data_IF_720882603810
#
_entry.id   IF_720882603810
#
_cell.length_a   1.000
_cell.length_b   1.000
_cell.length_c   1.000
_cell.angle_alpha   90.00
_cell.angle_beta   90.00
_cell.angle_gamma   90.00
#
_symmetry.space_group_name_H-M   'P 1'
#
loop_
_entity.id
_entity.type
_entity.pdbx_description
1 polymer ?
#
# COMPACT_ATOMS: atom_id res chain seq x y z
N UNK A 1 -75.68 42.37 23.70
CA UNK A 1 -75.32 41.31 23.56
C UNK A 1 -73.74 41.29 23.01
N UNK A 2 -73.53 40.51 23.29
CA UNK A 2 -71.99 39.85 23.01
C UNK A 2 -71.61 39.58 21.40
N UNK A 3 -70.18 40.23 21.05
CA UNK A 3 -69.22 39.31 20.18
C UNK A 3 -67.62 39.72 20.29
N UNK A 4 -67.36 39.23 21.44
CA UNK A 4 -65.46 39.16 21.47
C UNK A 4 -65.21 37.74 20.54
N UNK A 5 -64.90 38.59 19.48
CA UNK A 5 -63.99 38.05 18.50
C UNK A 5 -62.74 37.67 18.31
N UNK A 6 -62.40 36.88 19.52
CA UNK A 6 -60.55 36.24 20.01
C UNK A 6 -60.07 36.23 18.20
N UNK A 7 -59.57 36.96 17.79
CA UNK A 7 -58.57 36.61 16.54
C UNK A 7 -57.60 35.80 17.06
N UNK A 8 -57.72 34.84 17.40
CA UNK A 8 -56.25 33.63 17.47
C UNK A 8 -54.85 34.42 16.50
N UNK A 9 -53.94 34.42 17.51
CA UNK A 9 -52.59 34.64 16.45
C UNK A 9 -52.36 33.36 16.18
N UNK A 10 -52.11 33.13 15.11
CA UNK A 10 -52.12 32.07 13.99
C UNK A 10 -50.42 32.40 14.07
N UNK A 11 -49.93 31.43 15.25
CA UNK A 11 -48.88 30.54 15.29
C UNK A 11 -48.54 30.19 14.42
N UNK A 12 -47.87 29.89 13.32
CA UNK A 12 -47.81 29.17 12.13
C UNK A 12 -46.17 29.23 12.05
N UNK A 13 -45.52 27.96 12.67
CA UNK A 13 -44.72 27.17 11.99
C UNK A 13 -43.03 27.90 11.95
N UNK A 14 -42.52 27.52 13.10
CA UNK A 14 -41.08 26.70 13.51
C UNK A 14 -41.27 25.62 12.38
N UNK A 15 -40.71 26.28 11.23
CA UNK A 15 -40.31 24.73 10.54
C UNK A 15 -39.71 23.63 11.47
N UNK A 16 -40.10 22.25 12.33
CA UNK A 16 -39.29 21.47 12.78
C UNK A 16 -38.54 20.97 11.47
N UNK A 17 -37.58 21.39 11.51
CA UNK A 17 -35.74 20.32 10.79
C UNK A 17 -36.04 19.06 11.26
N UNK A 18 -36.99 18.32 11.11
CA UNK A 18 -37.05 17.12 11.13
C UNK A 18 -36.93 16.14 10.13
N UNK A 19 -35.86 15.36 10.56
CA UNK A 19 -35.64 14.73 9.47
C UNK A 19 -34.21 15.61 8.55
N UNK A 20 -33.29 15.67 9.34
CA UNK A 20 -31.99 16.33 8.22
C UNK A 20 -31.30 14.89 7.42
N UNK A 21 -32.47 14.85 6.50
CA UNK A 21 -31.48 14.64 5.15
C UNK A 21 -30.84 15.81 3.97
N UNK A 22 -29.49 15.62 4.51
CA UNK A 22 -28.48 16.10 3.48
C UNK A 22 -29.16 16.74 2.12
N UNK A 23 -29.66 18.09 1.79
CA UNK A 23 -29.71 18.36 0.20
C UNK A 23 -29.09 18.12 -0.01
N UNK A 24 -29.55 17.64 -1.73
CA UNK A 24 -28.60 17.67 -3.19
C UNK A 24 -26.64 18.60 -3.55
N UNK A 25 -27.22 19.52 -2.90
CA UNK A 25 -26.20 20.76 -3.04
C UNK A 25 -25.29 20.40 -2.00
N UNK A 26 -25.70 20.28 -0.74
CA UNK A 26 -24.82 20.03 0.26
C UNK A 26 -23.90 18.90 -0.09
N UNK A 27 -24.48 17.62 -0.90
CA UNK A 27 -23.74 16.51 -1.17
C UNK A 27 -22.25 17.08 -2.45
N UNK A 28 -22.69 18.23 -3.17
CA UNK A 28 -21.77 18.93 -3.91
C UNK A 28 -21.12 19.74 -3.60
N UNK A 29 -21.80 20.28 -2.59
CA UNK A 29 -20.73 21.39 -2.10
C UNK A 29 -19.62 20.19 -0.79
N UNK A 30 -19.91 18.88 -0.47
CA UNK A 30 -18.61 18.18 0.77
C UNK A 30 -17.87 17.48 -0.79
N UNK A 31 -18.56 17.26 -1.89
CA UNK A 31 -17.61 16.35 -2.48
C UNK A 31 -16.69 17.29 -3.29
N UNK A 32 -17.06 18.86 -3.44
CA UNK A 32 -16.13 19.68 -4.47
C UNK A 32 -15.07 20.22 -3.08
N UNK A 33 -14.98 20.12 -2.01
CA UNK A 33 -13.93 20.38 -0.94
C UNK A 33 -13.47 19.56 -0.48
N UNK A 34 -13.67 17.78 -0.47
CA UNK A 34 -13.20 16.94 -0.45
C UNK A 34 -12.10 16.85 -1.74
N UNK A 35 -12.78 17.08 -2.71
CA UNK A 35 -11.64 16.70 -3.76
C UNK A 35 -10.57 17.95 -3.67
N UNK A 36 -10.91 19.52 -3.23
CA UNK A 36 -10.10 20.34 -3.03
C UNK A 36 -9.18 19.72 -1.89
N UNK A 37 -9.43 19.32 -0.77
CA UNK A 37 -8.81 18.81 0.30
C UNK A 37 -7.40 17.64 -0.04
N UNK A 38 -8.08 16.58 -1.19
CA UNK A 38 -7.05 15.64 -2.15
C UNK A 38 -6.01 15.89 -2.61
N UNK A 39 -6.59 16.48 -3.38
CA UNK A 39 -5.81 18.06 -4.34
C UNK A 39 -4.61 18.77 -3.84
N UNK A 40 -5.17 19.31 -2.48
CA UNK A 40 -4.01 20.01 -1.94
C UNK A 40 -3.20 18.81 -0.81
N UNK A 41 -3.53 18.02 -0.59
CA UNK A 41 -2.80 16.93 0.74
C UNK A 41 -2.31 15.13 0.44
N UNK A 42 -2.33 15.39 -1.19
CA UNK A 42 -2.74 13.82 -1.85
C UNK A 42 -0.94 14.08 -1.99
N UNK A 43 -0.88 15.12 -2.62
CA UNK A 43 1.12 14.92 -2.71
C UNK A 43 1.79 14.54 -1.11
N UNK A 44 1.04 15.33 -0.35
CA UNK A 44 1.98 15.17 0.90
C UNK A 44 1.82 13.92 1.79
N UNK A 45 0.57 13.11 1.40
CA UNK A 45 0.38 12.02 1.72
C UNK A 45 0.74 11.16 1.19
N UNK A 46 1.03 10.62 0.20
CA UNK A 46 2.23 10.46 -1.06
C UNK A 46 3.70 10.47 -0.71
N UNK A 47 4.26 11.77 -0.21
CA UNK A 47 5.53 11.82 0.90
C UNK A 47 5.75 11.24 2.02
N UNK A 48 5.16 11.05 2.48
CA UNK A 48 4.63 10.42 4.08
C UNK A 48 4.50 8.81 4.08
N UNK A 49 3.40 8.80 2.86
CA UNK A 49 3.94 7.00 2.72
C UNK A 49 5.32 6.59 1.88
N UNK A 50 5.89 7.59 1.05
CA UNK A 50 6.75 7.24 0.65
C UNK A 50 8.31 6.94 1.60
N UNK A 51 8.47 8.10 2.45
CA UNK A 51 9.27 7.94 3.29
C UNK A 51 9.34 6.72 4.18
N UNK A 52 8.47 5.84 4.17
CA UNK A 52 8.37 4.82 4.73
C UNK A 52 8.46 3.60 3.95
N UNK A 53 9.19 3.77 2.58
CA UNK A 53 9.44 2.55 1.81
C UNK A 53 11.00 2.27 2.20
N UNK A 54 11.10 1.28 1.83
CA UNK A 54 12.56 1.30 1.37
C UNK A 54 13.46 1.59 0.35
N UNK A 55 14.86 1.44 0.22
CA UNK A 55 15.06 1.96 -0.86
C UNK A 55 15.49 0.74 -2.31
N UNK A 56 15.45 -0.61 -1.61
CA UNK A 56 14.52 -1.19 -2.74
C UNK A 56 13.44 -1.35 -3.20
N UNK A 57 12.11 -0.43 -2.14
CA UNK A 57 10.77 -0.54 -3.10
C UNK A 57 10.65 0.86 -4.00
N UNK A 58 11.65 2.07 -3.24
CA UNK A 58 11.33 3.28 -4.36
C UNK A 58 12.29 3.06 -5.51
N UNK A 59 13.34 1.92 -5.84
CA UNK A 59 13.37 1.24 -6.93
C UNK A 59 12.58 0.70 -7.55
N UNK A 60 11.26 0.19 -7.09
CA UNK A 60 11.00 -0.71 -8.16
C UNK A 60 9.43 -0.12 -8.78
N UNK A 61 9.90 -1.16 -10.25
CA UNK A 61 8.74 -0.75 -11.25
C UNK A 61 7.70 -1.86 -11.34
N UNK A 62 6.33 -1.73 -11.45
CA UNK A 62 5.66 -0.02 -11.22
C UNK A 62 5.65 0.73 -9.75
N UNK A 63 5.50 1.37 -9.76
CA UNK A 63 5.60 2.23 -8.20
C UNK A 63 4.24 1.31 -7.48
N UNK A 64 4.27 1.36 -6.39
CA UNK A 64 3.19 0.17 -5.49
C UNK A 64 2.73 1.62 -4.59
N UNK A 65 1.53 1.64 -4.02
CA UNK A 65 1.24 2.59 -2.63
C UNK A 65 1.82 2.18 -1.58
N UNK A 66 1.31 1.11 -1.42
CA UNK A 66 1.96 0.69 0.36
C UNK A 66 3.63 -0.06 -0.02
N UNK A 67 4.41 0.01 1.31
CA UNK A 67 5.67 -0.06 1.64
C UNK A 67 5.91 -1.96 1.03
N UNK A 68 6.06 -2.38 -0.07
CA UNK A 68 5.91 -3.46 -0.27
C UNK A 68 7.94 -4.07 -0.40
N UNK A 69 8.31 -4.59 0.33
CA UNK A 69 9.82 -5.35 -0.05
C UNK A 69 9.64 -6.23 -0.53
N UNK A 70 11.21 -6.96 -1.54
CA UNK A 70 11.23 -8.26 -1.66
C UNK A 70 11.75 -9.12 -0.41
N UNK A 71 11.11 -9.87 -0.30
CA UNK A 71 11.55 -11.28 0.93
C UNK A 71 12.86 -11.54 0.41
N UNK A 72 13.72 -11.53 1.55
CA UNK A 72 14.96 -12.31 1.77
C UNK A 72 14.99 -13.57 2.64
N UNK A 73 15.75 -14.14 2.47
CA UNK A 73 16.05 -15.68 3.17
C UNK A 73 17.23 -15.81 3.07
N UNK A 74 17.93 -15.99 4.36
CA UNK A 74 19.11 -16.69 4.94
C UNK A 74 18.94 -17.77 4.48
N UNK A 75 20.44 -18.96 3.50
CA UNK A 75 20.11 -19.80 3.07
C UNK A 75 21.93 -19.98 3.49
N UNK A 76 21.79 -21.59 3.94
CA UNK A 76 23.37 -22.00 4.74
C UNK A 76 23.78 -22.18 3.32
N UNK A 77 25.23 -21.53 3.69
CA UNK A 77 26.28 -21.63 2.51
C UNK A 77 26.24 -20.47 2.02
N UNK A 78 25.60 -19.14 2.24
CA UNK A 78 25.51 -18.13 1.52
C UNK A 78 25.90 -16.80 2.75
N UNK A 79 26.54 -16.15 2.64
CA UNK A 79 26.93 -15.00 3.71
C UNK A 79 25.67 -14.01 3.87
N UNK A 80 25.00 -13.68 2.41
CA UNK A 80 24.34 -12.61 2.72
C UNK A 80 22.73 -13.43 2.19
N UNK A 81 21.62 -13.02 2.69
CA UNK A 81 20.30 -13.14 2.54
C UNK A 81 19.88 -13.23 1.13
N UNK A 82 19.21 -14.00 0.32
CA UNK A 82 18.60 -13.98 -1.11
C UNK A 82 17.90 -13.66 -1.23
N UNK A 83 17.58 -13.34 -2.21
CA UNK A 83 16.07 -12.81 -2.34
C UNK A 83 14.70 -13.88 -2.93
N UNK A 84 14.05 -14.28 -2.28
CA UNK A 84 12.95 -14.90 -2.56
C UNK A 84 11.94 -14.73 -4.11
N UNK A 85 11.66 -15.88 -5.09
CA UNK A 85 10.70 -15.71 -5.68
C UNK A 85 10.10 -17.49 -5.89
N UNK A 86 8.81 -17.07 -6.37
CA UNK A 86 7.93 -18.06 -6.76
C UNK A 86 8.47 -18.36 -8.23
N UNK A 87 9.01 -19.59 -8.33
CA UNK A 87 9.43 -20.00 -9.35
C UNK A 87 9.22 -21.25 -10.17
N UNK A 88 8.94 -21.45 -11.49
CA UNK A 88 8.61 -22.89 -12.35
C UNK A 88 9.17 -23.54 -12.15
N UNK A 89 9.38 -24.73 -11.90
CA UNK A 89 10.81 -25.64 -11.82
C UNK A 89 10.68 -26.19 -13.22
N UNK A 90 12.10 -26.81 -13.84
CA UNK A 90 11.75 -27.70 -15.18
C UNK A 90 10.44 -28.97 -15.60
N UNK A 91 10.07 -29.48 -14.22
CA UNK A 91 9.04 -29.94 -13.72
C UNK A 91 7.48 -29.37 -14.45
N UNK A 92 7.45 -27.82 -13.69
CA UNK A 92 6.29 -27.29 -14.19
C UNK A 92 5.76 -27.22 -12.89
N UNK A 93 6.40 -26.94 -11.47
CA UNK A 93 5.90 -27.55 -10.82
C UNK A 93 6.24 -25.77 -10.15
N UNK A 94 5.39 -25.31 -9.10
CA UNK A 94 5.79 -23.93 -8.47
C UNK A 94 6.32 -23.80 -7.21
N UNK A 95 7.46 -23.76 -7.13
CA UNK A 95 8.21 -23.74 -5.64
C UNK A 95 8.84 -22.27 -5.44
N UNK A 96 8.83 -21.99 -3.75
CA UNK A 96 9.78 -21.11 -3.36
C UNK A 96 11.39 -21.07 -3.43
N UNK A 97 11.86 -20.68 -4.54
CA UNK A 97 13.30 -20.52 -4.51
C UNK A 97 13.85 -19.15 -4.00
N UNK A 98 15.41 -19.23 -3.77
CA UNK A 98 16.18 -18.28 -3.40
C UNK A 98 17.17 -18.06 -4.35
N UNK A 99 17.01 -17.14 -5.09
CA UNK A 99 18.48 -16.24 -5.79
C UNK A 99 19.48 -16.14 -5.81
N UNK A 100 20.56 -16.72 -6.32
CA UNK A 100 21.83 -16.42 -6.10
C UNK A 100 22.25 -15.45 -7.12
N UNK A 101 22.27 -15.73 -8.27
CA UNK A 101 22.73 -14.76 -9.16
C UNK A 101 22.02 -14.67 -10.34
N UNK A 102 22.26 -13.70 -10.77
CA UNK A 102 20.92 -13.74 -12.66
C UNK A 102 22.71 -13.65 -13.54
N UNK A 103 22.79 -14.31 -14.65
CA UNK A 103 22.87 -13.81 -15.74
C UNK A 103 22.66 -14.12 -16.79
N UNK A 104 22.13 -13.08 -17.58
CA UNK A 104 21.58 -12.31 -18.36
C UNK A 104 19.56 -12.55 -18.64
N UNK A 105 19.12 -14.26 -19.23
CA UNK A 105 17.94 -14.39 -19.42
C UNK A 105 17.57 -15.63 -17.84
N UNK A 106 19.05 -16.20 -17.55
CA UNK A 106 18.93 -17.08 -16.48
C UNK A 106 19.13 -16.55 -15.18
N UNK A 107 18.59 -17.50 -14.21
CA UNK A 107 18.59 -16.85 -12.86
C UNK A 107 19.36 -18.40 -11.95
N UNK A 108 20.15 -18.54 -11.69
CA UNK A 108 20.53 -19.55 -9.94
C UNK A 108 20.00 -19.37 -9.17
N UNK A 109 19.10 -20.57 -9.20
CA UNK A 109 17.83 -20.68 -7.75
C UNK A 109 18.20 -21.83 -6.79
N UNK A 110 17.85 -21.61 -5.45
CA UNK A 110 18.20 -22.56 -4.57
C UNK A 110 16.99 -23.05 -4.04
N UNK A 111 16.62 -24.25 -3.46
CA UNK A 111 15.86 -24.18 -2.33
C UNK A 111 16.21 -23.74 -1.08
N UNK A 112 16.14 -23.20 -0.16
CA UNK A 112 16.33 -22.57 1.15
C UNK A 112 16.04 -23.45 2.03
N UNK A 113 15.80 -25.11 1.97
CA UNK A 113 15.47 -26.16 2.38
C UNK A 113 16.15 -27.15 2.37
N UNK A 114 17.21 -26.91 0.84
CA UNK A 114 17.75 -27.93 -0.08
C UNK A 114 18.81 -26.81 -1.24
N UNK A 115 19.98 -26.11 -0.11
CA UNK A 115 20.67 -25.16 -0.99
C UNK A 115 21.78 -25.62 -1.55
N UNK A 116 22.02 -27.31 -1.93
CA UNK A 116 22.90 -27.44 -2.73
C UNK A 116 23.03 -28.08 -3.91
N UNK A 117 21.68 -27.53 -4.20
CA UNK A 117 20.94 -28.28 -5.25
C UNK A 117 20.68 -26.51 -6.08
N UNK A 118 21.64 -26.18 -6.79
CA UNK A 118 20.96 -25.17 -8.05
C UNK A 118 20.42 -25.48 -9.02
N UNK A 119 19.41 -24.84 -9.27
CA UNK A 119 17.85 -24.67 -10.32
C UNK A 119 18.69 -23.72 -11.21
N UNK A 120 18.81 -23.29 -12.46
CA UNK A 120 18.38 -23.04 -13.21
C UNK A 120 17.12 -22.25 -14.14
N UNK A 121 16.73 -21.49 -13.71
CA UNK A 121 15.14 -21.26 -14.13
C UNK A 121 15.50 -19.78 -15.11
N UNK A 122 14.43 -19.88 -16.23
CA UNK A 122 14.39 -18.67 -16.56
C UNK A 122 14.15 -17.68 -16.25
N UNK A 123 14.22 -16.02 -16.61
CA UNK A 123 13.90 -14.83 -15.42
C UNK A 123 12.19 -15.33 -15.68
N UNK A 124 11.79 -15.27 -16.68
CA UNK A 124 10.33 -14.91 -17.08
C UNK A 124 9.74 -16.40 -16.22
N UNK A 125 9.84 -17.28 -15.70
CA UNK A 125 9.34 -18.50 -15.33
C UNK A 125 9.53 -18.00 -13.42
N UNK A 126 9.55 -16.91 -13.43
CA UNK A 126 9.93 -16.53 -11.60
C UNK A 126 8.88 -15.26 -11.22
N UNK A 127 8.58 -14.84 -10.30
CA UNK A 127 7.84 -13.97 -9.97
C UNK A 127 8.65 -13.17 -8.60
N UNK A 128 8.86 -12.31 -8.08
CA UNK A 128 9.33 -11.87 -6.78
C UNK A 128 8.40 -12.18 -5.66
N UNK A 129 8.58 -12.81 -4.24
CA UNK A 129 8.16 -12.83 -3.33
C UNK A 129 7.92 -11.51 -2.75
N UNK A 130 6.96 -10.61 -2.41
CA UNK A 130 6.68 -9.66 -2.17
C UNK A 130 6.14 -9.80 -0.06
N UNK A 131 6.91 -9.10 0.37
CA UNK A 131 6.33 -8.72 1.71
C UNK A 131 5.77 -7.13 2.83
N UNK A 132 5.09 -7.19 3.52
CA UNK A 132 5.19 -5.26 3.79
C UNK A 132 6.43 -5.42 4.87
N UNK A 133 6.65 -4.14 4.67
CA UNK A 133 8.33 -3.52 5.11
C UNK A 133 7.99 -2.65 5.75
N UNK A 134 8.01 -1.87 6.59
CA UNK A 134 8.22 -0.64 6.97
C UNK A 134 9.39 -0.52 7.15
N UNK A 135 10.05 0.99 6.45
CA UNK A 135 11.55 1.23 7.03
C UNK A 135 11.35 2.15 8.13
N UNK A 136 11.40 2.03 9.29
CA UNK A 136 11.08 2.45 10.94
C UNK A 136 12.54 3.59 10.81
N UNK A 137 13.49 2.32 10.00
CA UNK A 137 15.42 2.52 10.77
C UNK A 137 15.58 4.13 9.72
N UNK A 138 14.97 4.46 8.69
CA UNK A 138 15.31 5.76 8.28
C UNK A 138 15.13 6.79 9.03
N UNK A 139 14.66 6.55 10.41
CA UNK A 139 14.52 7.91 11.37
C UNK A 139 15.22 7.81 12.21
N UNK A 140 15.72 6.57 12.70
CA UNK A 140 16.51 6.20 14.19
C UNK A 140 17.86 6.25 13.60
N UNK A 141 18.18 5.64 12.33
CA UNK A 141 19.50 5.16 12.14
C UNK A 141 20.45 6.48 11.71
N UNK A 142 19.50 7.57 11.85
CA UNK A 142 20.27 8.85 11.40
C UNK A 142 21.09 9.47 12.04
N UNK A 143 20.81 9.35 13.44
CA UNK A 143 21.21 9.77 14.91
C UNK A 143 22.34 8.33 15.31
N UNK A 144 22.72 7.19 15.10
CA UNK A 144 23.81 6.29 15.24
C UNK A 144 24.87 7.00 14.10
N UNK A 145 24.44 7.44 13.32
CA UNK A 145 25.79 7.84 12.21
C UNK A 145 27.10 9.16 12.23
N UNK A 146 26.65 9.67 13.45
CA UNK A 146 27.39 10.96 14.21
C UNK A 146 27.63 10.94 15.77
#
# INVERSE_FOLDING_TARGET
MANFLTRKYSDKQGQKYGGTSLHWTDWVSYAYLLAGLIVMFGPVLWLVMSSFKTESALSQFPPTFLPYTQKEVVVAGYDKPLPLFMAKDGQGNIRELAQVRRIGLVATMVDPAAPQTELRININDRKPVNELKFAGGNYTELFGKF
#
